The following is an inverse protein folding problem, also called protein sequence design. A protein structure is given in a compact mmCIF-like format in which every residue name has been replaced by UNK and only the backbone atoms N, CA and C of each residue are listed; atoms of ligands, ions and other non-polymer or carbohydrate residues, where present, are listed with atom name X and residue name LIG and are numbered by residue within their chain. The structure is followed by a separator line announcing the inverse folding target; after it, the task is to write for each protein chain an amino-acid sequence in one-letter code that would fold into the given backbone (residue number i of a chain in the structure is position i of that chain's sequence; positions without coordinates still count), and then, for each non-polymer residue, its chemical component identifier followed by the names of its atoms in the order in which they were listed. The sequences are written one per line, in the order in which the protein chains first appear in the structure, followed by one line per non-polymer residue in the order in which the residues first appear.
data_IF_197484895112
#
_entry.id   IF_197484895112
#
_cell.length_a   1.000
_cell.length_b   1.000
_cell.length_c   1.000
_cell.angle_alpha   90.00
_cell.angle_beta   90.00
_cell.angle_gamma   90.00
#
_symmetry.space_group_name_H-M   'P 1'
#
loop_
_entity.id
_entity.type
_entity.pdbx_description
1 polymer ?
#
# COMPACT_ATOMS: atom_id res chain seq x y z
N UNK A 1 -21.24 48.31 -21.85
CA UNK A 1 -21.33 47.84 -23.31
C UNK A 1 -20.00 46.69 -22.70
N UNK A 2 -19.05 46.85 -22.02
CA UNK A 2 -17.69 46.12 -21.65
C UNK A 2 -19.09 44.34 -20.75
N UNK A 3 -19.28 45.00 -19.37
CA UNK A 3 -19.95 44.18 -18.92
C UNK A 3 -21.00 42.44 -19.55
N UNK A 4 -22.02 43.40 -20.86
CA UNK A 4 -22.64 42.26 -21.15
C UNK A 4 -21.63 42.02 -22.19
N UNK A 5 -21.18 42.24 -22.98
CA UNK A 5 -20.22 41.61 -23.98
C UNK A 5 -19.15 40.08 -22.64
N UNK A 6 -19.03 40.77 -21.74
CA UNK A 6 -17.70 39.64 -20.57
C UNK A 6 -19.12 38.73 -20.88
N UNK A 7 -20.09 38.90 -20.29
CA UNK A 7 -21.05 38.01 -20.04
C UNK A 7 -21.24 37.08 -21.03
N UNK A 8 -21.69 37.50 -22.39
CA UNK A 8 -22.05 36.57 -23.49
C UNK A 8 -20.48 35.66 -23.78
N UNK A 9 -19.65 36.23 -23.02
CA UNK A 9 -18.25 35.90 -23.75
C UNK A 9 -17.94 34.48 -22.70
N UNK A 10 -18.01 34.83 -21.74
CA UNK A 10 -18.35 33.70 -20.04
C UNK A 10 -19.15 32.06 -20.74
N UNK A 11 -20.44 33.11 -20.73
CA UNK A 11 -21.21 31.78 -21.50
C UNK A 11 -20.77 31.00 -22.88
N UNK A 12 -20.19 31.46 -23.77
CA UNK A 12 -20.22 30.89 -24.96
C UNK A 12 -18.83 29.74 -24.12
N UNK A 13 -17.69 30.08 -23.48
CA UNK A 13 -16.16 29.83 -22.92
C UNK A 13 -17.31 28.53 -22.10
N UNK A 14 -17.84 28.57 -20.97
CA UNK A 14 -18.73 27.79 -20.23
C UNK A 14 -19.32 26.53 -21.25
N UNK A 15 -20.11 26.83 -21.99
CA UNK A 15 -20.17 25.77 -23.24
C UNK A 15 -19.49 24.85 -23.55
N UNK A 16 -18.35 25.56 -24.27
CA UNK A 16 -16.94 24.46 -24.92
C UNK A 16 -16.34 23.89 -23.95
N UNK A 17 -16.43 24.35 -22.62
CA UNK A 17 -16.27 23.57 -21.35
C UNK A 17 -16.93 22.64 -21.16
N UNK A 18 -18.17 22.53 -20.75
CA UNK A 18 -19.38 21.98 -20.73
C UNK A 18 -18.97 20.98 -21.61
N UNK A 19 -18.80 21.20 -23.02
CA UNK A 19 -18.91 19.98 -23.63
C UNK A 19 -17.79 18.58 -23.58
N UNK A 20 -16.82 19.86 -23.26
CA UNK A 20 -15.44 19.02 -23.41
C UNK A 20 -15.29 18.14 -21.91
N UNK A 21 -16.61 18.43 -20.85
CA UNK A 21 -16.43 17.53 -19.59
C UNK A 21 -18.05 16.25 -20.02
N UNK A 22 -18.53 16.47 -20.79
CA UNK A 22 -19.76 15.75 -21.10
C UNK A 22 -19.37 14.56 -21.95
N UNK A 23 -18.32 14.98 -23.01
CA UNK A 23 -17.13 14.13 -23.32
C UNK A 23 -15.96 13.27 -22.82
N UNK A 24 -15.90 13.62 -21.58
CA UNK A 24 -14.24 13.33 -20.82
C UNK A 24 -13.54 13.53 -21.19
N UNK A 25 -13.12 15.11 -22.12
CA UNK A 25 -12.26 14.95 -22.59
C UNK A 25 -11.35 15.48 -22.15
N UNK A 26 -10.56 15.25 -21.02
CA UNK A 26 -9.63 15.46 -20.48
C UNK A 26 -8.57 16.66 -20.60
N UNK A 27 -7.80 16.52 -21.86
CA UNK A 27 -7.05 17.39 -22.19
C UNK A 27 -7.81 18.79 -22.78
N UNK A 28 -9.30 18.39 -23.41
CA UNK A 28 -9.81 20.04 -24.08
C UNK A 28 -10.21 20.42 -22.76
N UNK A 29 -10.66 19.76 -21.80
CA UNK A 29 -11.09 20.12 -20.52
C UNK A 29 -10.08 21.10 -19.88
N UNK A 30 -9.14 20.86 -19.64
CA UNK A 30 -7.53 21.43 -19.59
C UNK A 30 -7.58 22.66 -20.31
N UNK A 31 -7.41 22.48 -21.36
CA UNK A 31 -7.42 23.57 -22.21
C UNK A 31 -8.40 24.63 -22.21
N UNK A 32 -9.56 24.23 -22.16
CA UNK A 32 -11.06 25.69 -22.26
C UNK A 32 -11.00 25.70 -20.72
N UNK A 33 -10.76 25.60 -19.70
CA UNK A 33 -10.61 26.38 -18.16
C UNK A 33 -9.60 27.05 -18.08
N UNK A 34 -8.50 26.82 -18.72
CA UNK A 34 -8.11 28.00 -18.79
C UNK A 34 -7.45 29.32 -19.53
N UNK A 35 -8.65 28.45 -20.80
CA UNK A 35 -9.36 30.07 -21.34
C UNK A 35 -10.42 30.86 -20.59
N UNK A 36 -11.03 30.07 -20.06
CA UNK A 36 -11.83 30.46 -19.04
C UNK A 36 -10.88 31.58 -18.16
N UNK A 37 -9.89 30.35 -16.93
CA UNK A 37 -9.21 31.29 -16.11
C UNK A 37 -8.03 32.53 -15.96
N UNK A 38 -8.27 32.65 -17.48
CA UNK A 38 -7.32 33.40 -18.17
C UNK A 38 -8.14 35.26 -18.52
N UNK A 39 -9.61 34.63 -18.57
CA UNK A 39 -10.56 36.05 -18.29
C UNK A 39 -10.75 36.18 -17.48
N UNK A 40 -11.05 35.35 -16.42
CA UNK A 40 -11.98 35.21 -15.09
C UNK A 40 -11.15 34.43 -14.46
N UNK A 41 -10.12 34.34 -13.54
CA UNK A 41 -9.49 34.29 -12.76
C UNK A 41 -10.18 33.10 -11.30
N UNK A 42 -11.38 33.79 -11.07
CA UNK A 42 -11.54 33.42 -9.92
C UNK A 42 -13.28 32.20 -10.51
N UNK A 43 -13.25 31.83 -11.34
CA UNK A 43 -14.14 31.46 -11.85
C UNK A 43 -14.63 30.08 -11.36
N UNK A 44 -15.46 29.90 -10.42
CA UNK A 44 -15.34 28.19 -9.34
C UNK A 44 -15.04 27.32 -10.12
N UNK A 45 -16.37 27.21 -11.45
CA UNK A 45 -16.47 26.10 -12.49
C UNK A 45 -15.46 25.90 -13.48
N UNK A 46 -15.01 26.60 -13.88
CA UNK A 46 -13.64 25.82 -14.04
C UNK A 46 -12.14 25.93 -13.54
N UNK A 47 -11.76 26.68 -12.25
CA UNK A 47 -11.28 26.08 -11.09
C UNK A 47 -11.79 24.66 -11.01
N UNK A 48 -12.78 24.24 -10.49
CA UNK A 48 -12.74 22.46 -10.67
C UNK A 48 -12.48 21.83 -11.35
N UNK A 49 -13.13 22.54 -12.71
CA UNK A 49 -12.81 21.72 -14.30
C UNK A 49 -11.52 21.30 -14.47
N UNK A 50 -10.80 22.48 -13.77
CA UNK A 50 -9.40 22.49 -14.04
C UNK A 50 -8.24 21.48 -13.34
N UNK A 51 -9.02 21.52 -11.88
CA UNK A 51 -8.00 20.48 -10.95
C UNK A 51 -8.39 19.13 -11.05
N UNK A 52 -10.14 18.52 -11.48
CA UNK A 52 -10.36 17.47 -12.08
C UNK A 52 -9.71 16.86 -13.74
N UNK A 53 -9.36 17.46 -14.61
CA UNK A 53 -8.71 16.87 -15.47
C UNK A 53 -7.15 17.03 -15.01
N UNK A 54 -6.36 18.13 -14.69
CA UNK A 54 -5.15 17.32 -13.99
C UNK A 54 -4.86 15.99 -13.54
N UNK A 55 -5.62 15.66 -12.32
CA UNK A 55 -5.99 14.04 -11.80
C UNK A 55 -5.99 13.61 -12.53
N UNK A 56 -7.34 13.38 -14.35
CA UNK A 56 -7.34 12.50 -14.98
C UNK A 56 -6.29 12.14 -15.95
N UNK A 57 -5.65 13.48 -15.81
CA UNK A 57 -4.01 13.23 -17.06
C UNK A 57 -2.91 12.80 -16.01
N UNK A 58 -3.22 12.73 -14.90
CA UNK A 58 -2.05 12.02 -13.99
C UNK A 58 -0.97 12.99 -13.76
N UNK A 59 -1.50 14.42 -14.06
CA UNK A 59 -0.47 15.25 -13.75
C UNK A 59 -0.66 16.05 -12.04
N UNK A 60 -0.77 14.86 -10.97
CA UNK A 60 -0.45 14.83 -9.68
C UNK A 60 0.06 16.13 -9.09
N UNK A 61 1.24 16.11 -9.52
CA UNK A 61 2.05 17.95 -8.73
C UNK A 61 0.83 18.95 -9.56
N UNK A 62 1.40 19.08 -10.59
CA UNK A 62 0.31 20.14 -10.71
C UNK A 62 -0.50 20.77 -10.71
N UNK A 63 -1.47 19.60 -10.24
CA UNK A 63 -2.53 19.74 -9.26
C UNK A 63 -2.63 20.27 -8.41
N UNK A 64 -1.69 19.89 -7.60
CA UNK A 64 -1.17 20.14 -6.20
C UNK A 64 -0.88 21.80 -6.16
N UNK A 65 0.11 22.54 -7.06
CA UNK A 65 0.21 23.30 -7.16
C UNK A 65 -0.25 24.66 -7.76
N UNK A 66 -1.69 23.94 -8.66
CA UNK A 66 -2.34 24.82 -8.66
C UNK A 66 -3.45 25.23 -7.80
N UNK A 67 -4.38 24.46 -6.80
CA UNK A 67 -5.05 24.36 -5.67
C UNK A 67 -4.19 25.11 -4.62
N UNK A 68 -2.85 25.13 -4.69
CA UNK A 68 -2.20 26.00 -3.18
C UNK A 68 -2.09 27.04 -3.95
N UNK A 69 -1.68 27.75 -5.52
CA UNK A 69 -1.70 28.80 -6.05
C UNK A 69 -2.79 29.56 -5.73
N UNK A 70 -3.75 29.19 -6.09
CA UNK A 70 -5.29 29.57 -5.75
C UNK A 70 -6.40 29.66 -5.15
N UNK A 71 -5.58 28.77 -4.00
CA UNK A 71 -6.42 28.59 -2.75
C UNK A 71 -7.67 27.81 -2.62
N UNK A 72 -7.34 27.13 -3.13
CA UNK A 72 -8.78 25.98 -3.71
C UNK A 72 -9.23 25.17 -2.53
N UNK A 73 -9.59 25.58 -1.55
CA UNK A 73 -9.83 25.00 -0.39
C UNK A 73 -10.63 23.88 -0.33
N UNK A 74 -12.19 24.00 -1.30
CA UNK A 74 -13.36 23.16 -1.92
C UNK A 74 -12.48 21.97 -2.89
N UNK A 75 -11.43 22.03 -3.31
CA UNK A 75 -10.88 21.45 -3.87
C UNK A 75 -10.45 19.77 -3.08
N UNK A 76 -11.18 19.51 -2.26
CA UNK A 76 -10.74 18.35 -0.93
C UNK A 76 -10.16 17.07 -2.09
N UNK A 77 -10.86 16.59 -2.65
CA UNK A 77 -11.30 15.38 -3.63
C UNK A 77 -10.13 14.57 -4.51
N UNK A 78 -9.70 16.21 -5.22
CA UNK A 78 -8.74 16.18 -6.01
C UNK A 78 -7.73 16.16 -5.44
N UNK A 79 -7.34 16.97 -4.38
CA UNK A 79 -6.24 17.20 -3.30
C UNK A 79 -5.62 16.18 -2.71
N UNK A 80 -6.20 15.37 -1.74
CA UNK A 80 -6.49 14.39 -1.13
C UNK A 80 -5.86 13.03 -2.46
N UNK A 81 -6.78 12.47 -3.62
CA UNK A 81 -6.29 12.02 -4.47
C UNK A 81 -5.22 11.65 -4.85
N UNK A 82 -4.50 13.24 -5.11
CA UNK A 82 -3.06 13.51 -5.62
C UNK A 82 -2.17 13.33 -4.69
N UNK A 83 -2.61 13.78 -3.22
CA UNK A 83 -1.70 13.19 -2.47
C UNK A 83 -1.32 11.83 -2.17
N UNK A 84 -2.30 11.04 -2.66
CA UNK A 84 -2.90 9.35 -2.24
C UNK A 84 -1.04 8.71 -3.74
N UNK A 85 -1.88 9.55 -4.67
CA UNK A 85 -0.90 8.92 -5.98
C UNK A 85 0.28 9.08 -5.64
N UNK A 86 0.57 9.99 -5.16
CA UNK A 86 1.87 10.54 -4.72
C UNK A 86 2.64 10.21 -3.64
N UNK A 87 1.89 8.83 -3.22
CA UNK A 87 2.32 8.21 -1.73
C UNK A 87 2.37 9.30 -0.64
N UNK A 88 1.98 10.02 -0.53
CA UNK A 88 1.93 11.16 0.63
C UNK A 88 0.85 10.99 1.69
N UNK A 89 0.91 10.07 2.21
CA UNK A 89 -0.42 9.14 3.01
C UNK A 89 -1.20 9.92 3.92
N UNK A 90 -0.27 10.64 4.95
CA UNK A 90 -0.64 11.18 5.77
C UNK A 90 -0.71 12.88 5.78
N UNK A 91 -0.54 13.28 4.42
CA UNK A 91 -1.19 14.34 3.81
C UNK A 91 -2.68 14.51 3.66
N UNK A 92 -2.90 13.01 2.72
CA UNK A 92 -3.86 12.97 2.21
C UNK A 92 -4.82 12.75 3.39
N UNK A 93 -4.70 11.71 4.17
CA UNK A 93 -5.74 11.42 5.27
C UNK A 93 -5.77 12.79 6.16
N UNK A 94 -4.91 13.82 6.09
CA UNK A 94 -5.28 15.36 6.58
C UNK A 94 -5.87 16.11 5.89
N UNK A 95 -5.87 16.28 4.81
CA UNK A 95 -6.78 16.55 3.88
C UNK A 95 -8.30 16.50 3.52
N UNK A 96 -8.43 14.81 4.10
CA UNK A 96 -9.61 14.29 4.25
C UNK A 96 -10.03 14.86 5.73
N UNK A 97 -9.98 14.86 6.77
CA UNK A 97 -10.25 14.78 8.09
C UNK A 97 -10.33 16.07 7.94
N UNK A 98 -9.62 17.35 7.40
CA UNK A 98 -10.20 19.06 8.14
C UNK A 98 -11.18 19.16 6.79
N UNK A 99 -11.57 18.68 5.93
CA UNK A 99 -12.72 19.08 5.25
C UNK A 99 -13.58 18.92 6.01
N UNK A 100 -13.83 17.78 6.98
CA UNK A 100 -15.42 17.32 7.39
C UNK A 100 -16.28 17.19 6.48
N UNK A 101 -15.91 16.82 5.31
CA UNK A 101 -17.17 16.24 4.26
C UNK A 101 -16.99 14.88 4.33
N UNK A 102 -18.21 14.50 4.48
CA UNK A 102 -18.56 12.90 4.46
C UNK A 102 -19.29 12.61 2.93
N UNK A 103 -18.57 11.74 2.36
CA UNK A 103 -19.36 11.67 1.52
C UNK A 103 -18.44 9.96 0.62
N UNK A 104 -19.08 9.32 0.44
CA UNK A 104 -18.43 7.61 -0.12
C UNK A 104 -16.89 7.37 -0.84
N UNK A 105 -16.80 8.48 -1.69
CA UNK A 105 -15.63 8.81 -2.44
C UNK A 105 -14.42 9.06 -1.48
N UNK A 106 -14.45 9.95 -0.42
CA UNK A 106 -13.82 10.43 0.50
C UNK A 106 -13.57 9.46 0.95
N UNK A 107 -14.45 8.87 1.80
CA UNK A 107 -14.59 7.05 3.10
C UNK A 107 -13.63 6.10 2.20
N UNK A 108 -14.03 6.01 0.66
CA UNK A 108 -13.31 5.06 -0.13
C UNK A 108 -11.97 5.08 -0.21
N UNK A 109 -11.58 6.50 -0.02
CA UNK A 109 -9.88 6.91 -0.15
C UNK A 109 -9.50 6.80 1.13
N UNK A 110 -10.16 7.56 2.02
CA UNK A 110 -9.31 7.46 3.41
C UNK A 110 -9.49 5.44 3.86
N UNK A 111 -10.34 4.90 3.58
CA UNK A 111 -10.03 3.59 3.47
C UNK A 111 -8.81 2.59 3.08
N UNK A 112 -8.55 3.46 1.81
CA UNK A 112 -7.00 3.01 0.76
C UNK A 112 -6.28 3.40 1.81
N UNK A 113 -6.14 4.09 1.77
CA UNK A 113 -4.93 4.70 2.48
C UNK A 113 -4.46 4.31 3.66
N UNK A 114 -5.71 4.12 4.73
CA UNK A 114 -5.29 3.17 5.73
C UNK A 114 -4.88 2.12 5.37
N UNK A 115 -5.30 1.40 4.38
CA UNK A 115 -4.59 -0.11 4.38
C UNK A 115 -3.53 0.00 3.84
N UNK A 116 -3.12 1.09 3.41
CA UNK A 116 -1.30 1.52 2.46
C UNK A 116 -0.80 2.13 4.20
N UNK A 117 -1.32 2.35 4.43
CA UNK A 117 -0.69 2.08 5.89
C UNK A 117 -0.33 1.51 6.94
N UNK A 118 -1.04 0.01 6.51
CA UNK A 118 -1.47 -1.25 7.66
C UNK A 118 -2.28 -0.94 8.78
N UNK A 119 -2.81 0.01 8.35
CA UNK A 119 -3.48 0.15 9.34
C UNK A 119 -5.43 -0.56 9.01
N UNK A 120 -4.69 -1.74 9.01
CA UNK A 120 -6.49 -2.81 8.44
C UNK A 120 -7.66 -2.33 9.33
N UNK A 121 -7.31 -2.67 10.57
CA UNK A 121 -8.94 -2.36 11.34
C UNK A 121 -9.69 -0.78 11.23
N UNK A 122 -8.78 -0.05 11.02
CA UNK A 122 -9.25 1.21 10.57
C UNK A 122 -10.06 1.39 9.40
N UNK A 123 -9.31 1.15 7.89
CA UNK A 123 -9.40 0.51 6.98
C UNK A 123 -10.94 -0.31 6.33
N UNK A 124 -10.64 -1.72 7.60
CA UNK A 124 -11.82 -2.42 7.65
C UNK A 124 -13.56 -1.78 8.09
N UNK A 125 -13.30 -1.01 9.51
CA UNK A 125 -14.51 -0.28 10.00
C UNK A 125 -15.07 0.56 8.74
N UNK A 126 -14.33 1.22 7.92
CA UNK A 126 -14.50 2.42 6.82
C UNK A 126 -15.26 1.50 5.49
N UNK A 127 -14.63 0.55 5.20
CA UNK A 127 -15.40 -0.52 4.37
C UNK A 127 -16.78 -1.05 5.01
N UNK A 128 -16.50 -1.75 5.92
CA UNK A 128 -18.18 -2.11 6.49
C UNK A 128 -18.84 -0.73 6.97
N UNK A 129 -18.68 0.58 6.88
CA UNK A 129 -19.55 1.65 6.68
C UNK A 129 -20.25 2.16 5.68
N UNK A 130 -19.26 1.72 4.43
CA UNK A 130 -19.68 2.14 2.58
C UNK A 130 -20.55 1.16 2.38
N UNK A 131 -20.08 0.04 2.70
CA UNK A 131 -21.14 -1.26 2.22
C UNK A 131 -22.25 -0.89 2.92
N UNK A 132 -22.48 -0.47 4.20
CA UNK A 132 -24.08 -0.61 4.63
C UNK A 132 -24.71 0.87 4.50
N UNK A 133 -24.01 1.66 4.16
CA UNK A 133 -24.34 3.23 3.71
C UNK A 133 -24.66 3.28 2.19
N UNK A 134 -24.07 2.81 1.78
CA UNK A 134 -24.33 3.17 0.25
C UNK A 134 -24.44 1.71 -1.07
N UNK A 135 -25.28 1.72 -1.69
CA UNK A 135 -25.85 0.68 -2.61
C UNK A 135 -25.84 1.59 -3.58
N UNK A 136 -24.02 0.94 -4.64
CA UNK A 136 -24.13 0.91 -6.06
C UNK A 136 -23.25 0.32 -6.58
N UNK A 137 -23.23 0.56 -7.82
CA UNK A 137 -22.23 -0.64 -8.80
C UNK A 137 -21.28 -1.15 -8.32
N UNK A 138 -20.31 -0.73 -7.24
CA UNK A 138 -19.04 -0.77 -6.88
C UNK A 138 -18.84 -1.89 -5.33
N UNK A 139 -20.79 -2.22 -5.33
CA UNK A 139 -20.54 -2.85 -3.92
C UNK A 139 -19.67 -4.31 -4.15
N UNK A 140 -19.78 -5.09 -5.07
CA UNK A 140 -18.56 -6.21 -5.26
C UNK A 140 -17.54 -6.33 -5.03
N UNK A 141 -16.53 -4.90 -5.55
CA UNK A 141 -15.32 -4.49 -5.38
C UNK A 141 -14.90 -4.25 -4.35
N UNK A 142 -16.41 -3.60 -3.27
CA UNK A 142 -16.04 -3.25 -2.11
C UNK A 142 -16.25 -4.27 -0.94
N UNK A 143 -16.67 -5.48 -1.18
CA UNK A 143 -16.42 -6.58 -0.43
C UNK A 143 -15.04 -7.60 -0.95
N UNK A 144 -15.20 -7.19 -2.40
CA UNK A 144 -13.27 -8.05 -2.20
C UNK A 144 -12.45 -7.21 -1.63
N UNK A 145 -12.58 -5.74 -1.55
CA UNK A 145 -11.40 -5.49 -0.62
C UNK A 145 -11.48 -5.36 0.84
N UNK A 146 -12.69 -5.90 1.19
CA UNK A 146 -12.56 -6.19 2.79
C UNK A 146 -12.45 -7.38 3.24
N UNK A 147 -12.49 -8.23 2.09
CA UNK A 147 -12.01 -9.73 2.40
C UNK A 147 -10.31 -9.77 1.99
N UNK A 148 -9.38 -8.57 1.32
CA UNK A 148 -7.88 -8.62 1.15
C UNK A 148 -8.00 -7.92 2.52
N UNK A 149 -7.97 -7.29 3.60
CA UNK A 149 -8.18 -6.40 4.99
C UNK A 149 -8.28 -7.61 5.90
N UNK A 150 -9.47 -8.55 5.98
CA UNK A 150 -9.18 -9.58 6.38
C UNK A 150 -8.08 -10.83 6.50
N UNK A 151 -7.68 -10.91 5.06
CA UNK A 151 -6.69 -11.59 4.93
C UNK A 151 -5.58 -10.80 5.17
N UNK A 152 -5.03 -9.63 5.26
CA UNK A 152 -3.97 -8.83 6.14
C UNK A 152 -3.92 -9.04 7.32
N UNK A 153 -4.97 -8.24 7.91
CA UNK A 153 -5.03 -9.10 9.87
C UNK A 153 -4.92 -10.52 10.05
N UNK A 154 -4.86 -11.22 9.28
CA UNK A 154 -5.01 -12.69 9.58
C UNK A 154 -3.34 -12.90 9.34
N UNK A 155 -2.99 -12.47 8.38
CA UNK A 155 -1.42 -12.88 8.05
C UNK A 155 -0.67 -11.83 8.44
N UNK A 156 -0.38 -10.96 8.94
CA UNK A 156 0.11 -9.71 9.50
C UNK A 156 0.12 -9.02 10.92
N UNK A 157 -1.20 -9.40 10.82
CA UNK A 157 -1.30 -8.98 12.59
C UNK A 157 -1.81 -10.14 13.40
N UNK A 158 -2.13 -10.74 12.79
CA UNK A 158 -2.55 -12.30 14.00
C UNK A 158 -3.76 -12.02 14.66
N UNK A 159 -4.64 -11.02 13.79
CA UNK A 159 -6.06 -10.78 14.25
C UNK A 159 -6.92 -11.43 13.04
N UNK A 160 -7.98 -11.43 13.87
CA UNK A 160 -9.56 -12.15 12.99
C UNK A 160 -10.21 -11.19 13.13
N UNK A 161 -11.47 -11.02 11.73
CA UNK A 161 -12.15 -10.06 11.65
C UNK A 161 -13.16 -10.91 10.20
N UNK A 162 -14.66 -11.12 10.13
CA UNK A 162 -14.97 -11.42 9.54
C UNK A 162 -14.55 -11.14 7.80
N UNK A 163 -14.68 -11.95 6.86
CA UNK A 163 -14.05 -11.36 5.65
C UNK A 163 -15.32 -10.92 4.58
N UNK A 164 -16.31 -11.13 5.35
CA UNK A 164 -17.70 -10.80 4.82
C UNK A 164 -17.85 -11.00 3.25
N UNK A 165 -17.72 -12.50 3.26
CA UNK A 165 -17.24 -13.17 1.80
C UNK A 165 -18.39 -13.00 1.73
N UNK A 166 -18.85 -12.66 -0.04
CA UNK A 166 -19.85 -12.81 -1.35
C UNK A 166 -18.77 -13.35 -2.01
N UNK A 167 -19.53 -14.45 -2.64
CA UNK A 167 -19.13 -14.93 -4.18
C UNK A 167 -19.75 -14.43 -5.25
N UNK A 168 -18.41 -13.37 -6.24
CA UNK A 168 -18.71 -12.93 -7.15
C UNK A 168 -17.37 -12.78 -8.11
N UNK A 169 -16.49 -12.50 -7.54
CA UNK A 169 -15.05 -12.12 -7.84
C UNK A 169 -14.30 -13.11 -7.96
N UNK A 170 -13.51 -14.34 -8.90
CA UNK A 170 -12.08 -14.77 -8.36
C UNK A 170 -11.56 -14.20 -7.34
N UNK A 171 -10.97 -12.69 -7.49
CA UNK A 171 -10.28 -12.14 -6.62
C UNK A 171 -10.77 -12.02 -5.61
N UNK A 172 -11.78 -12.59 -5.22
CA UNK A 172 -12.62 -12.92 -3.75
C UNK A 172 -12.00 -14.05 -3.25
N UNK A 173 -12.15 -15.04 -4.37
CA UNK A 173 -11.73 -16.30 -3.66
C UNK A 173 -10.50 -16.70 -3.31
N UNK A 174 -9.37 -15.83 -4.63
CA UNK A 174 -8.12 -15.55 -4.00
C UNK A 174 -7.82 -15.18 -2.54
N UNK A 175 -8.25 -14.00 -2.24
CA UNK A 175 -8.19 -13.16 -1.26
C UNK A 175 -8.65 -14.28 -0.25
N UNK A 176 -9.58 -15.08 -0.86
CA UNK A 176 -10.36 -15.87 0.87
C UNK A 176 -8.96 -16.90 0.76
N UNK A 177 -8.78 -17.20 -0.27
CA UNK A 177 -7.49 -18.40 0.20
C UNK A 177 -6.34 -18.04 0.98
N UNK A 178 -5.91 -16.41 0.92
CA UNK A 178 -4.70 -15.64 1.70
C UNK A 178 -5.47 -15.13 3.27
N UNK A 179 -6.35 -15.25 3.70
CA UNK A 179 -6.79 -15.03 4.80
C UNK A 179 -7.28 -16.70 5.17
N UNK A 180 -7.30 -17.84 4.93
CA UNK A 180 -7.26 -19.31 5.20
C UNK A 180 -5.58 -19.57 5.42
N UNK A 181 -4.86 -18.58 4.50
CA UNK A 181 -3.13 -19.21 4.84
C UNK A 181 -3.11 -18.47 5.97
N UNK A 182 -3.41 -17.14 6.18
CA UNK A 182 -2.96 -16.15 7.62
C UNK A 182 -3.44 -17.09 8.65
N UNK A 183 -4.43 -17.96 8.31
CA UNK A 183 -4.99 -18.34 9.58
C UNK A 183 -4.36 -19.97 9.71
N UNK A 184 -3.21 -20.38 9.22
CA UNK A 184 -2.83 -21.71 8.99
C UNK A 184 -3.93 -22.62 8.73
N UNK A 185 -4.64 -22.11 7.90
CA UNK A 185 -5.62 -23.12 7.48
C UNK A 185 -5.70 -24.02 5.84
N UNK A 186 -4.26 -24.54 5.70
CA UNK A 186 -4.09 -24.59 4.82
C UNK A 186 -4.84 -25.34 3.35
N UNK A 187 -5.59 -26.47 4.14
CA UNK A 187 -6.19 -27.50 3.18
C UNK A 187 -7.39 -26.65 2.99
N UNK A 188 -7.76 -25.37 3.34
CA UNK A 188 -9.16 -24.50 3.04
C UNK A 188 -8.43 -23.46 1.64
N UNK A 189 -7.94 -23.12 2.61
CA UNK A 189 -6.97 -22.24 1.39
C UNK A 189 -6.57 -22.58 -0.07
N UNK A 190 -5.86 -23.96 -0.14
CA UNK A 190 -6.15 -24.42 -0.98
C UNK A 190 -7.29 -25.20 -1.77
N UNK A 191 -7.71 -25.10 -1.40
CA UNK A 191 -9.52 -25.21 -1.91
C UNK A 191 -10.38 -23.75 -2.83
N UNK A 192 -9.65 -22.89 -2.08
CA UNK A 192 -10.32 -21.89 -2.57
C UNK A 192 -9.03 -21.39 -3.73
N UNK A 193 -8.01 -21.14 -3.93
CA UNK A 193 -7.12 -21.16 -4.79
C UNK A 193 -7.33 -21.74 -5.75
N UNK A 194 -7.82 -22.86 -5.87
CA UNK A 194 -8.39 -23.97 -6.92
C UNK A 194 -9.38 -23.18 -7.63
N UNK A 195 -10.58 -22.84 -6.59
CA UNK A 195 -11.61 -22.42 -6.80
C UNK A 195 -12.00 -20.85 -7.71
N UNK A 196 -10.76 -20.20 -7.29
CA UNK A 196 -10.29 -18.56 -8.23
C UNK A 196 -9.60 -18.99 -9.14
N UNK A 197 -8.95 -20.16 -9.51
CA UNK A 197 -8.40 -20.23 -10.74
C UNK A 197 -8.96 -20.41 -11.81
N UNK A 198 -10.08 -21.54 -11.27
CA UNK A 198 -11.01 -22.17 -11.95
C UNK A 198 -11.83 -20.99 -12.37
N UNK A 199 -12.54 -19.91 -11.99
CA UNK A 199 -13.39 -19.24 -11.97
C UNK A 199 -12.83 -17.97 -12.99
N UNK A 200 -11.44 -17.48 -12.89
CA UNK A 200 -10.29 -17.13 -13.54
C UNK A 200 -10.81 -17.53 -14.99
N UNK A 201 -10.31 -18.86 -14.95
CA UNK A 201 -10.56 -19.37 -16.26
C UNK A 201 -11.68 -19.66 -17.14
N UNK A 202 -12.75 -19.30 -16.36
CA UNK A 202 -14.38 -20.11 -16.71
C UNK A 202 -14.55 -18.58 -17.57
N UNK A 203 -14.12 -17.27 -16.88
CA UNK A 203 -14.10 -16.17 -17.13
C UNK A 203 -14.04 -15.47 -18.93
N UNK A 204 -13.40 -16.51 -19.29
CA UNK A 204 -12.78 -16.79 -20.62
C UNK A 204 -13.07 -17.55 -21.75
N UNK A 205 -14.02 -18.33 -21.17
CA UNK A 205 -15.17 -19.59 -21.94
C UNK A 205 -15.79 -19.05 -23.38
N UNK A 206 -16.41 -18.17 -23.20
CA UNK A 206 -17.68 -17.46 -24.16
C UNK A 206 -17.12 -16.88 -25.06
N UNK A 207 -15.44 -15.88 -25.19
CA UNK A 207 -14.50 -15.29 -26.32
C UNK A 207 -13.97 -16.75 -26.46
N UNK A 208 -14.11 -17.03 -28.31
CA UNK A 208 -13.44 -17.63 -29.15
C UNK A 208 -11.80 -17.37 -29.59
N UNK A 209 -11.68 -16.23 -29.31
CA UNK A 209 -10.17 -15.39 -29.53
C UNK A 209 -9.48 -15.38 -28.23
N UNK A 210 -9.83 -15.89 -27.33
CA UNK A 210 -8.96 -15.97 -25.95
C UNK A 210 -7.88 -16.49 -26.38
N UNK A 211 -6.60 -16.26 -25.98
CA UNK A 211 -5.27 -17.08 -26.15
C UNK A 211 -5.19 -17.68 -24.88
N UNK A 212 -4.41 -18.71 -24.71
CA UNK A 212 -3.95 -19.23 -23.47
C UNK A 212 -2.85 -18.46 -22.56
N UNK A 213 -1.99 -17.76 -23.82
CA UNK A 213 -1.13 -16.28 -22.71
C UNK A 213 -1.79 -15.40 -21.97
N UNK A 214 -2.82 -14.89 -22.82
CA UNK A 214 -4.04 -14.42 -22.43
C UNK A 214 -4.43 -14.74 -20.56
N UNK A 215 -4.96 -16.16 -20.83
CA UNK A 215 -5.71 -16.49 -19.77
C UNK A 215 -3.78 -16.96 -18.45
N UNK A 216 -2.87 -16.98 -18.99
CA UNK A 216 -2.23 -17.29 -18.52
C UNK A 216 -1.39 -16.11 -17.16
N UNK A 217 -1.47 -14.86 -18.52
CA UNK A 217 -1.67 -13.68 -17.90
C UNK A 217 -2.17 -13.13 -16.53
N UNK A 218 -3.58 -13.66 -16.75
CA UNK A 218 -5.04 -13.39 -16.22
C UNK A 218 -4.64 -13.96 -14.72
N UNK A 219 -4.25 -15.24 -14.98
CA UNK A 219 -4.32 -16.32 -13.78
C UNK A 219 -2.91 -16.08 -12.93
N UNK A 220 -1.81 -15.12 -14.11
CA UNK A 220 -0.22 -15.07 -13.16
C UNK A 220 -0.85 -14.27 -11.56
N UNK A 221 -0.99 -13.63 -11.01
CA UNK A 221 -1.86 -13.19 -9.55
C UNK A 221 -1.86 -14.64 -8.43
N UNK A 222 -2.69 -15.18 -9.21
CA UNK A 222 -3.09 -16.59 -9.00
C UNK A 222 -1.89 -17.61 -8.72
N UNK A 223 -0.71 -18.16 -9.88
CA UNK A 223 -0.14 -19.00 -9.64
C UNK A 223 1.32 -18.72 -10.17
N UNK A 224 1.58 -17.23 -9.23
CA UNK A 224 2.70 -16.86 -8.26
C UNK A 224 3.95 -16.44 -9.82
N UNK A 225 3.00 -15.64 -11.30
CA UNK A 225 3.80 -15.08 -12.14
C UNK A 225 3.57 -13.15 -11.69
N UNK A 226 3.15 -13.13 -10.89
CA UNK A 226 3.27 -11.78 -9.97
C UNK A 226 4.62 -11.28 -9.77
N UNK A 227 5.58 -10.12 -10.06
CA UNK A 227 7.01 -9.63 -9.49
C UNK A 227 6.78 -9.74 -7.87
N UNK A 228 5.23 -9.03 -7.17
CA UNK A 228 5.50 -8.91 -5.60
C UNK A 228 5.70 -9.89 -5.00
N UNK A 229 4.66 -11.55 -5.61
CA UNK A 229 4.62 -12.35 -5.43
C UNK A 229 5.88 -13.37 -5.38
N UNK A 230 6.84 -13.06 -6.67
CA UNK A 230 7.85 -13.88 -6.63
C UNK A 230 9.23 -12.94 -5.83
N UNK A 231 9.01 -11.96 -5.63
CA UNK A 231 9.51 -10.99 -4.47
C UNK A 231 9.86 -11.79 -3.36
N UNK A 232 8.49 -11.53 -2.64
CA UNK A 232 8.44 -12.38 -1.44
C UNK A 232 8.51 -14.29 -1.33
N UNK A 233 8.26 -14.73 -1.95
CA UNK A 233 8.60 -15.77 -2.80
C UNK A 233 10.32 -16.46 -2.95
N UNK A 234 10.61 -15.26 -3.05
CA UNK A 234 12.38 -15.28 -3.09
C UNK A 234 13.02 -14.92 -2.34
N UNK A 235 12.22 -14.11 -1.44
CA UNK A 235 12.90 -14.20 -0.24
C UNK A 235 12.55 -15.07 0.81
N UNK A 236 11.69 -16.29 0.75
CA UNK A 236 11.97 -16.99 1.75
C UNK A 236 12.44 -18.56 1.36
N UNK A 237 13.05 -17.97 0.30
CA UNK A 237 14.23 -19.11 -0.30
C UNK A 237 14.91 -18.72 0.28
N UNK A 238 15.58 -17.33 0.51
CA UNK A 238 17.24 -16.96 1.13
C UNK A 238 17.39 -17.46 2.34
N UNK A 239 15.85 -17.72 2.82
CA UNK A 239 16.12 -17.87 4.35
C UNK A 239 16.35 -19.42 4.54
N UNK A 240 15.35 -20.04 4.19
CA UNK A 240 15.47 -21.59 3.72
C UNK A 240 17.00 -21.98 3.18
N UNK A 241 17.43 -21.60 1.93
CA UNK A 241 18.83 -21.95 1.96
C UNK A 241 19.97 -21.84 2.36
N UNK A 242 19.73 -20.26 3.66
CA UNK A 242 20.80 -20.44 4.60
C UNK A 242 22.29 -20.07 3.48
N UNK A 243 23.50 -20.76 4.10
CA UNK A 243 24.28 -20.73 3.97
C UNK A 243 24.68 -21.50 2.66
N UNK A 244 24.21 -22.93 2.72
CA UNK A 244 24.01 -23.49 1.18
C UNK A 244 24.43 -23.28 0.16
N UNK A 245 23.71 -22.33 -0.50
CA UNK A 245 23.41 -21.82 -1.60
C UNK A 245 24.14 -19.91 -1.84
N UNK A 246 25.20 -19.90 -1.14
CA UNK A 246 25.57 -18.10 -1.06
C UNK A 246 25.59 -17.65 -2.47
N UNK A 247 25.91 -18.31 -3.86
CA UNK A 247 25.44 -17.90 -5.33
C UNK A 247 23.86 -17.07 -5.38
N UNK A 248 23.49 -18.28 -5.50
CA UNK A 248 21.59 -18.42 -5.60
C UNK A 248 21.27 -17.47 -5.04
N UNK A 249 21.05 -17.21 -4.08
CA UNK A 249 20.80 -16.61 -2.50
C UNK A 249 21.07 -14.70 -3.23
N UNK A 250 21.92 -14.77 -3.62
CA UNK A 250 22.86 -13.43 -4.20
C UNK A 250 22.33 -12.89 -5.25
N UNK A 251 22.04 -13.96 -6.14
CA UNK A 251 21.12 -13.40 -6.96
C UNK A 251 19.53 -12.95 -7.20
N UNK A 252 19.13 -13.69 -6.01
CA UNK A 252 18.00 -13.68 -5.93
C UNK A 252 17.53 -12.30 -5.00
N UNK A 253 18.98 -12.09 -3.96
CA UNK A 253 18.69 -10.69 -3.29
C UNK A 253 18.91 -9.44 -4.20
N UNK A 254 20.03 -9.48 -5.49
CA UNK A 254 20.08 -8.87 -6.47
C UNK A 254 17.77 -8.61 -7.23
N UNK A 255 17.45 -9.70 -7.52
CA UNK A 255 16.36 -9.73 -8.29
C UNK A 255 15.29 -9.08 -7.19
N UNK A 256 15.15 -9.46 -6.06
CA UNK A 256 14.51 -8.46 -5.32
C UNK A 256 14.51 -7.04 -4.99
N UNK A 257 15.43 -6.37 -4.95
CA UNK A 257 15.79 -5.10 -4.95
C UNK A 257 15.74 -3.92 -5.94
N UNK A 258 14.40 -4.33 -6.66
CA UNK A 258 13.95 -3.29 -7.78
C UNK A 258 13.44 -2.26 -6.81
N UNK A 259 13.36 -0.98 -7.55
CA UNK A 259 13.01 0.22 -7.42
C UNK A 259 11.40 0.12 -7.19
N UNK A 260 10.73 -0.47 -8.20
CA UNK A 260 9.35 -0.64 -8.69
C UNK A 260 8.37 -1.31 -7.69
N UNK A 261 9.39 -2.62 -7.39
CA UNK A 261 8.91 -3.13 -6.44
C UNK A 261 8.34 -2.43 -5.01
N UNK A 262 9.14 -1.41 -4.59
CA UNK A 262 8.86 -0.10 -3.31
C UNK A 262 7.41 0.09 -2.94
N UNK A 263 6.67 0.51 -4.36
CA UNK A 263 5.24 0.90 -4.25
C UNK A 263 4.19 -0.16 -4.14
N UNK A 264 4.64 -1.54 -4.40
CA UNK A 264 3.60 -2.71 -4.37
C UNK A 264 4.17 -3.55 -3.07
N UNK A 265 4.80 -3.79 -2.49
CA UNK A 265 4.97 -3.83 -1.23
C UNK A 265 4.62 -3.20 0.06
N UNK A 266 3.94 -4.08 0.89
CA UNK A 266 4.13 -3.38 2.48
C UNK A 266 5.19 -3.05 3.22
N UNK A 267 5.22 -1.96 4.23
CA UNK A 267 6.29 -1.73 4.90
C UNK A 267 6.80 -2.78 5.63
N UNK A 268 6.14 -3.75 6.21
CA UNK A 268 6.29 -5.37 6.55
C UNK A 268 7.07 -6.15 5.73
N UNK A 269 6.41 -6.29 4.49
CA UNK A 269 7.46 -7.52 3.68
C UNK A 269 8.89 -6.33 3.43
N UNK A 270 8.71 -5.45 3.33
CA UNK A 270 10.27 -4.76 2.99
C UNK A 270 10.66 -4.74 4.29
N UNK A 271 10.04 -4.46 5.51
CA UNK A 271 11.05 -4.62 6.54
C UNK A 271 11.49 -6.08 6.83
N UNK A 272 10.72 -7.40 6.41
CA UNK A 272 11.75 -8.59 6.80
C UNK A 272 12.17 -9.31 5.73
N UNK A 273 12.30 -8.29 4.16
CA UNK A 273 13.46 -8.69 3.37
C UNK A 273 14.51 -8.25 3.41
N UNK A 274 14.64 -6.84 4.36
CA UNK A 274 15.87 -6.09 4.67
C UNK A 274 16.25 -7.06 5.67
N UNK A 275 15.91 -7.32 6.63
CA UNK A 275 16.16 -8.33 7.49
C UNK A 275 16.85 -9.72 7.38
N UNK A 276 16.08 -9.93 6.65
CA UNK A 276 16.30 -11.78 6.01
C UNK A 276 17.82 -11.56 5.55
N UNK A 277 18.02 -10.28 4.26
CA UNK A 277 19.07 -9.87 3.63
C UNK A 277 20.11 -9.74 5.01
N UNK A 278 20.21 -8.72 5.67
CA UNK A 278 20.99 -8.35 6.75
C UNK A 278 21.40 -10.10 7.48
N UNK A 279 20.33 -10.76 8.00
CA UNK A 279 21.21 -11.41 8.69
C UNK A 279 21.97 -12.97 7.62
N UNK A 280 21.69 -13.07 6.37
CA UNK A 280 22.36 -13.95 5.19
C UNK A 280 23.79 -12.98 5.39
N UNK A 281 23.87 -11.91 5.18
CA UNK A 281 24.91 -10.99 5.12
C UNK A 281 25.83 -11.54 6.66
N UNK A 282 24.89 -11.33 7.74
CA UNK A 282 25.89 -11.66 8.99
C UNK A 282 26.15 -13.16 9.32
N UNK A 283 25.36 -13.72 8.76
CA UNK A 283 25.98 -15.23 8.55
C UNK A 283 27.12 -15.42 8.08
N UNK A 284 27.00 -14.90 6.32
CA UNK A 284 28.17 -15.23 5.59
C UNK A 284 29.49 -14.30 5.79
N UNK A 285 29.49 -13.41 7.19
CA UNK A 285 30.71 -13.04 6.89
C UNK A 285 31.18 -11.51 6.68
N UNK A 286 29.89 -10.94 5.90
CA UNK A 286 30.00 -9.80 5.22
C UNK A 286 29.69 -8.73 6.00
N UNK A 287 30.26 -8.39 6.71
CA UNK A 287 29.77 -7.28 7.78
C UNK A 287 29.58 -6.08 7.18
N UNK A 288 30.20 -5.37 6.08
CA UNK A 288 29.59 -4.36 5.64
C UNK A 288 28.42 -4.62 4.81
N UNK A 289 28.04 -5.26 3.93
CA UNK A 289 26.76 -5.41 3.57
C UNK A 289 25.62 -5.58 4.58
N UNK A 290 25.85 -6.59 5.37
CA UNK A 290 25.28 -6.56 6.65
C UNK A 290 24.75 -4.90 7.39
N UNK A 291 26.09 -3.99 7.44
CA UNK A 291 25.87 -2.95 8.22
C UNK A 291 25.06 -1.96 7.24
N UNK A 292 24.98 -2.37 5.62
CA UNK A 292 24.17 -1.62 5.21
C UNK A 292 22.91 -1.62 5.26
N UNK A 293 22.12 -3.22 5.36
CA UNK A 293 20.71 -3.34 5.45
C UNK A 293 20.61 -3.22 7.37
N UNK A 294 21.51 -3.28 8.19
CA UNK A 294 20.83 -2.53 9.43
C UNK A 294 20.65 -1.36 8.96
N UNK A 295 21.22 -0.79 8.97
CA UNK A 295 20.27 1.15 8.18
C UNK A 295 19.48 0.88 7.59
N UNK A 296 18.93 0.12 6.32
CA UNK A 296 17.89 0.45 5.32
C UNK A 296 16.85 -0.08 6.08
N UNK A 297 16.58 -0.89 7.32
CA UNK A 297 15.68 -1.89 7.59
C UNK A 297 15.22 -0.67 9.09
N UNK A 298 16.18 -0.15 9.91
CA UNK A 298 15.93 1.15 10.71
C UNK A 298 15.58 2.29 10.15
N UNK A 299 15.71 2.36 8.68
CA UNK A 299 14.90 3.67 8.42
C UNK A 299 13.76 3.63 7.41
N UNK A 300 13.65 2.25 6.96
CA UNK A 300 12.11 1.61 6.75
C UNK A 300 11.29 1.44 7.89
N UNK A 301 11.45 1.33 8.93
CA UNK A 301 10.72 0.96 10.55
C UNK A 301 12.26 1.09 12.05
N UNK A 302 12.02 2.22 12.14
CA UNK A 302 12.85 2.34 13.40
C UNK A 302 12.60 1.61 14.81
N UNK A 303 11.41 0.98 14.58
CA UNK A 303 10.64 0.22 15.87
C UNK A 303 10.18 -1.34 15.41
N UNK A 304 11.24 -1.50 14.40
CA UNK A 304 11.10 -3.11 13.82
C UNK A 304 12.03 -3.98 15.00
N UNK A 305 11.15 -4.63 15.39
CA UNK A 305 11.95 -5.68 16.37
C UNK A 305 12.56 -7.01 15.44
N UNK A 306 12.51 -7.08 14.71
CA UNK A 306 13.85 -7.99 13.92
C UNK A 306 14.79 -6.80 13.35
N UNK A 307 14.61 -5.74 13.10
CA UNK A 307 15.61 -4.71 12.70
C UNK A 307 16.61 -4.47 14.00
N UNK A 308 16.07 -3.99 14.89
CA UNK A 308 16.59 -3.98 16.32
C UNK A 308 17.25 -5.03 16.57
N UNK A 309 16.73 -6.38 16.47
CA UNK A 309 17.78 -7.58 16.82
C UNK A 309 19.09 -8.11 16.15
N UNK A 310 18.29 -7.51 14.56
CA UNK A 310 20.14 -7.52 13.61
C UNK A 310 21.01 -6.82 14.05
N UNK A 311 20.70 -5.37 14.67
CA UNK A 311 21.46 -4.61 15.01
C UNK A 311 22.30 -5.11 15.98
N UNK A 312 21.70 -5.42 17.30
CA UNK A 312 22.05 -5.73 18.26
C UNK A 312 23.39 -7.19 17.76
N UNK A 313 23.08 -7.53 16.80
CA UNK A 313 23.75 -8.92 16.36
C UNK A 313 25.09 -8.39 15.47
N UNK A 314 24.82 -7.92 14.95
CA UNK A 314 25.64 -7.14 14.02
C UNK A 314 26.87 -6.23 14.66
N UNK A 315 26.20 -5.70 15.97
CA UNK A 315 27.15 -4.81 17.12
C UNK A 315 28.31 -5.92 17.92
N UNK A 316 27.41 -7.28 18.16
CA UNK A 316 28.00 -7.71 18.92
C UNK A 316 29.04 -8.41 17.95
N UNK A 317 28.60 -8.81 17.03
CA UNK A 317 29.90 -9.53 16.25
C UNK A 317 30.72 -8.56 15.85
N UNK A 318 31.15 -7.48 15.56
CA UNK A 318 32.33 -6.60 15.85
C UNK A 318 32.76 -6.21 16.72
N UNK A 319 32.16 -6.64 17.98
CA UNK A 319 32.58 -6.25 19.58
C UNK A 319 32.40 -5.45 20.18
N UNK A 320 31.31 -4.54 19.49
CA UNK A 320 30.91 -3.46 19.90
C UNK A 320 29.61 -3.69 21.20
N UNK A 321 29.87 -4.62 22.33
CA UNK A 321 28.80 -5.14 22.86
C UNK A 321 27.82 -3.90 23.86
N UNK A 322 28.39 -2.60 24.51
CA UNK A 322 28.17 -1.81 24.85
C UNK A 322 27.16 -1.01 24.12
N UNK A 323 27.20 -0.80 22.73
CA UNK A 323 26.38 -0.45 21.76
C UNK A 323 25.29 -1.02 21.51
N UNK A 324 25.37 -2.52 21.36
CA UNK A 324 23.95 -3.28 21.05
C UNK A 324 23.51 -3.31 22.35
N UNK A 325 24.10 -3.16 23.84
CA UNK A 325 23.09 -3.37 25.17
C UNK A 325 22.50 -1.92 24.98
N UNK A 326 23.02 -0.65 25.10
CA UNK A 326 22.50 0.33 24.90
C UNK A 326 21.25 0.70 23.65
N UNK A 327 20.87 -0.45 22.44
CA UNK A 327 19.78 0.00 21.65
C UNK A 327 19.03 -0.62 22.06
N UNK A 328 19.15 -1.64 22.80
CA UNK A 328 17.64 -2.54 23.05
C UNK A 328 17.57 -1.76 24.39
N UNK A 329 17.87 -1.63 25.36
CA UNK A 329 17.79 -0.79 26.47
C UNK A 329 17.12 0.54 26.29
N UNK A 330 17.16 1.25 25.44
CA UNK A 330 16.61 2.43 24.76
C UNK A 330 15.33 1.54 24.49
N UNK A 331 15.14 0.73 23.00
CA UNK A 331 13.84 0.48 22.98
C UNK A 331 12.86 -0.23 24.05
N UNK A 332 13.46 -0.97 24.99
CA UNK A 332 12.57 -1.46 26.37
C UNK A 332 12.12 -0.17 27.31
N UNK A 333 12.26 0.81 26.98
CA UNK A 333 12.32 2.19 27.84
C UNK A 333 10.84 3.11 26.97
N UNK A 334 10.72 2.74 25.36
CA UNK A 334 9.93 3.44 24.49
C UNK A 334 9.21 3.15 24.59
N UNK A 335 8.14 4.21 24.03
CA UNK A 335 6.45 3.62 23.63
C UNK A 335 6.08 2.72 23.12
N UNK A 336 7.02 3.14 21.70
CA UNK A 336 6.89 1.53 20.85
C UNK A 336 6.39 0.16 21.62
N UNK A 337 7.82 0.10 22.52
CA UNK A 337 7.77 -1.40 23.24
C UNK A 337 6.25 -1.67 24.45
N UNK A 338 5.76 -0.45 24.67
CA UNK A 338 4.97 -0.79 25.62
C UNK A 338 3.20 -0.71 24.93
N UNK A 339 3.28 -0.11 23.44
CA UNK A 339 2.29 0.03 22.83
C UNK A 339 2.25 -0.90 21.88
N UNK A 340 3.13 -2.01 21.17
CA UNK A 340 3.16 -2.75 20.15
C UNK A 340 2.29 -3.47 19.68
N UNK A 341 1.65 -3.79 18.63
CA UNK A 341 0.18 -4.49 18.75
C UNK A 341 1.19 -6.17 18.02
N UNK A 342 2.45 -5.43 17.87
CA UNK A 342 3.13 -6.82 16.96
C UNK A 342 3.47 -8.11 17.98
N UNK A 343 3.52 -8.21 19.09
CA UNK A 343 3.09 -8.80 20.38
C UNK A 343 1.98 -9.70 20.69
N UNK A 344 1.71 -10.71 19.69
CA UNK A 344 0.58 -11.07 19.78
C UNK A 344 1.45 -12.26 20.83
N UNK A 345 0.44 -12.86 21.67
CA UNK A 345 -0.09 -13.40 23.18
C UNK A 345 1.17 -13.94 23.33
N UNK A 346 2.23 -13.30 23.87
CA UNK A 346 3.28 -14.09 25.39
C UNK A 346 4.83 -13.93 24.53
N UNK A 347 5.03 -14.50 23.27
CA UNK A 347 6.08 -14.75 22.99
C UNK A 347 7.18 -14.23 22.79
N UNK A 348 6.67 -12.72 21.30
CA UNK A 348 7.27 -11.73 21.05
C UNK A 348 8.01 -10.65 21.44
N UNK A 349 7.28 -10.40 22.97
CA UNK A 349 7.67 -9.16 23.80
C UNK A 349 8.34 -9.29 24.58
N UNK A 350 8.82 -10.94 24.81
CA UNK A 350 10.06 -11.22 25.81
C UNK A 350 11.47 -11.04 24.69
N UNK A 351 11.56 -10.88 23.55
CA UNK A 351 12.60 -11.59 22.55
C UNK A 351 13.54 -10.63 23.21
N UNK A 352 13.06 -9.38 22.90
CA UNK A 352 14.35 -8.04 23.18
C UNK A 352 15.08 -7.67 24.55
N UNK A 353 13.54 -8.01 25.54
CA UNK A 353 14.61 -8.18 27.20
C UNK A 353 15.34 -9.65 27.29
N UNK A 354 14.95 -10.77 26.51
CA UNK A 354 15.55 -11.81 26.86
C UNK A 354 17.65 -11.90 25.74
N UNK A 355 17.57 -11.30 24.82
CA UNK A 355 18.25 -10.88 24.16
C UNK A 355 19.24 -9.68 24.76
N UNK A 356 18.60 -9.03 25.52
CA UNK A 356 19.58 -8.27 26.04
C UNK A 356 19.95 -8.53 27.64
N UNK A 357 19.41 -9.54 27.70
CA UNK A 357 19.59 -10.73 29.36
C UNK A 357 21.09 -11.11 28.84
N UNK A 358 20.84 -11.84 27.91
CA UNK A 358 21.89 -13.15 27.32
C UNK A 358 23.56 -12.14 26.88
N UNK A 359 23.04 -10.65 26.85
CA UNK A 359 24.36 -9.47 26.25
C UNK A 359 24.63 -8.80 27.96
N UNK A 360 24.13 -8.71 28.74
CA UNK A 360 24.88 -8.62 29.95
C UNK A 360 25.08 -9.80 30.75
N UNK A 361 25.14 -10.92 30.41
CA UNK A 361 25.41 -12.49 30.68
C UNK A 361 26.78 -12.71 30.34
N UNK A 362 27.12 -12.16 29.11
CA UNK A 362 28.12 -12.01 27.64
C UNK A 362 29.31 -11.15 28.67
N UNK A 363 29.10 -10.18 28.97
CA UNK A 363 30.10 -9.05 29.41
C UNK A 363 30.81 -9.19 30.93
#
# INVERSE_FOLDING_TARGET
MTHQQDASQLVGLHNDLEKACRSLSYSKILSFADKVLALFPDDDYANKCKAVALVHLERFEDCLDFIRKKKLSECVMPKAYCEYRLNRLDDALKTIKNSGLENPGLLELQAQILYRKEEFENSYDCYKTLTKTFKDDYEDERFTNIVAIAAALAEMQQKTRSPEYKPALFETDFNIACYHVGRKEYSKALKFLKKAEDLCRDSFNDDPNTTEDQIDQETAPIRSGDPSLMAVAANNLICINREQNVFDTKKRIKAIAVESLKHKLFRFQRTAMLFNQGLFYLQAGQLEACRAKVKAVLEEDPNCVPGLLLNAAYLTRIKQLPQAIKILEAYCQSPAYSESPVFGKGEGRLLVPLYLLHLHLLR
#
